data_IF_190695989554
#
_entry.id   IF_190695989554
#
_cell.length_a   1.000
_cell.length_b   1.000
_cell.length_c   1.000
_cell.angle_alpha   90.00
_cell.angle_beta   90.00
_cell.angle_gamma   90.00
#
_symmetry.space_group_name_H-M   'P 1'
#
loop_
_entity.id
_entity.type
_entity.pdbx_description
1 polymer ?
#
# COMPACT_ATOMS: atom_id res chain seq x y z
N UNK A 1 -27.76 56.54 24.71
CA UNK A 1 -26.74 56.39 23.44
C UNK A 1 -26.71 55.25 22.57
N UNK A 2 -27.27 55.49 21.82
CA UNK A 2 -27.51 54.75 21.09
C UNK A 2 -26.84 54.05 19.54
N UNK A 3 -25.55 53.28 19.48
CA UNK A 3 -24.64 53.52 18.76
C UNK A 3 -25.39 52.45 17.12
N UNK A 4 -25.65 53.13 16.34
CA UNK A 4 -26.07 52.96 14.93
C UNK A 4 -24.76 52.19 14.19
N UNK A 5 -24.73 50.71 13.88
CA UNK A 5 -23.28 50.22 12.90
C UNK A 5 -24.32 50.21 11.37
N UNK A 6 -23.84 51.25 10.93
CA UNK A 6 -23.97 50.82 9.40
C UNK A 6 -23.24 49.91 8.94
N UNK A 7 -24.19 48.77 8.27
CA UNK A 7 -23.46 47.74 7.48
C UNK A 7 -23.14 48.85 6.12
N UNK A 8 -21.69 48.68 5.87
CA UNK A 8 -21.59 49.02 4.54
C UNK A 8 -21.06 47.22 3.77
N UNK A 9 -22.45 47.52 2.24
CA UNK A 9 -22.44 46.30 1.40
C UNK A 9 -20.93 46.55 0.67
N UNK A 10 -19.98 45.12 0.65
CA UNK A 10 -19.34 45.08 0.17
C UNK A 10 -19.20 44.85 -1.31
N UNK A 11 -18.57 45.76 -1.82
CA UNK A 11 -18.88 45.49 -3.78
C UNK A 11 -18.47 44.63 -4.04
N UNK A 12 -19.23 43.71 -4.67
CA UNK A 12 -18.19 42.53 -5.66
C UNK A 12 -17.93 43.15 -6.75
N UNK A 13 -16.72 42.90 -6.98
CA UNK A 13 -15.94 43.45 -8.26
C UNK A 13 -15.95 41.98 -8.75
N UNK A 14 -17.18 42.08 -10.57
CA UNK A 14 -17.27 41.60 -11.20
C UNK A 14 -15.45 41.65 -11.97
N UNK A 15 -15.03 40.19 -11.80
CA UNK A 15 -13.57 40.04 -12.92
C UNK A 15 -14.40 39.56 -14.12
N UNK A 16 -14.45 40.60 -14.99
CA UNK A 16 -14.49 39.80 -16.86
C UNK A 16 -13.34 39.12 -16.73
N UNK A 17 -13.65 37.69 -16.69
CA UNK A 17 -13.27 36.47 -16.91
C UNK A 17 -13.03 36.91 -18.61
N UNK A 18 -12.21 37.22 -19.39
CA UNK A 18 -12.23 37.49 -21.01
C UNK A 18 -11.79 35.91 -21.23
N UNK A 19 -12.70 35.32 -22.04
CA UNK A 19 -12.81 34.17 -22.71
C UNK A 19 -11.40 33.77 -23.01
N UNK A 20 -10.95 32.59 -22.66
CA UNK A 20 -9.34 31.86 -23.04
C UNK A 20 -10.24 30.86 -23.71
N UNK A 21 -10.12 31.45 -24.46
CA UNK A 21 -10.77 30.23 -25.98
C UNK A 21 -9.36 29.61 -26.07
N UNK A 22 -8.79 29.01 -25.39
CA UNK A 22 -7.65 27.57 -25.27
C UNK A 22 -8.74 26.55 -26.67
N UNK A 23 -8.23 27.32 -27.70
CA UNK A 23 -8.49 25.81 -28.66
C UNK A 23 -7.64 24.92 -28.67
N UNK A 24 -7.82 23.52 -27.80
CA UNK A 24 -7.19 22.54 -27.80
C UNK A 24 -7.12 21.92 -29.14
N UNK A 25 -5.90 22.35 -29.88
CA UNK A 25 -5.14 21.64 -30.96
C UNK A 25 -4.81 20.75 -30.31
N UNK A 26 -5.08 19.30 -30.40
CA UNK A 26 -4.92 18.19 -30.52
C UNK A 26 -3.91 18.18 -31.19
N UNK A 27 -2.62 18.54 -31.37
CA UNK A 27 -1.78 18.22 -32.38
C UNK A 27 -1.11 16.56 -31.77
N UNK A 28 -2.11 16.21 -32.96
CA UNK A 28 -2.10 14.20 -32.87
C UNK A 28 -0.67 14.60 -33.95
N UNK A 29 -0.02 14.51 -32.82
CA UNK A 29 1.43 13.84 -33.69
C UNK A 29 1.04 12.55 -34.03
N UNK A 30 0.82 12.18 -35.52
CA UNK A 30 0.41 10.42 -35.81
C UNK A 30 2.05 10.77 -36.53
N UNK A 31 2.85 10.09 -35.27
CA UNK A 31 4.51 9.59 -35.45
C UNK A 31 3.81 8.29 -36.87
N UNK A 32 4.30 8.28 -37.85
CA UNK A 32 4.10 7.02 -38.52
C UNK A 32 5.16 6.15 -38.42
N UNK A 33 4.82 5.33 -37.47
CA UNK A 33 6.20 4.35 -37.53
C UNK A 33 5.76 3.86 -38.66
N UNK A 34 7.21 3.70 -39.61
CA UNK A 34 7.47 2.71 -40.54
C UNK A 34 8.00 1.66 -39.49
N UNK A 35 7.63 0.45 -40.33
CA UNK A 35 7.77 -0.82 -39.64
C UNK A 35 9.17 -1.14 -40.28
N UNK A 36 10.51 -0.93 -39.61
CA UNK A 36 11.85 -0.95 -39.93
C UNK A 36 11.67 -2.51 -39.54
N UNK A 37 12.11 -3.19 -40.40
CA UNK A 37 12.35 -4.76 -40.04
C UNK A 37 13.41 -4.96 -39.72
N UNK A 38 13.49 -5.31 -37.94
CA UNK A 38 15.33 -5.44 -37.66
C UNK A 38 15.00 -7.06 -37.21
N UNK A 39 16.17 -7.83 -37.95
CA UNK A 39 16.57 -9.04 -38.27
C UNK A 39 17.12 -9.50 -36.81
N UNK A 40 16.37 -10.11 -36.36
CA UNK A 40 16.84 -11.81 -35.55
C UNK A 40 17.91 -11.59 -34.95
N UNK A 41 17.63 -11.03 -33.45
CA UNK A 41 18.78 -11.39 -32.14
C UNK A 41 18.49 -12.26 -31.53
N UNK A 42 18.43 -13.63 -32.75
CA UNK A 42 18.17 -15.29 -32.13
C UNK A 42 19.98 -15.41 -31.50
N UNK A 43 20.47 -15.02 -30.54
CA UNK A 43 21.71 -15.19 -30.77
C UNK A 43 22.78 -15.01 -28.77
N UNK A 44 21.78 -14.37 -28.30
CA UNK A 44 22.40 -14.12 -26.95
C UNK A 44 22.11 -14.94 -25.70
N UNK A 45 20.97 -15.41 -26.04
CA UNK A 45 20.67 -16.03 -25.21
C UNK A 45 21.29 -17.29 -24.56
N UNK A 46 21.81 -18.35 -25.30
CA UNK A 46 22.74 -19.07 -25.29
C UNK A 46 23.72 -18.59 -24.66
N UNK A 47 24.22 -17.68 -24.45
CA UNK A 47 25.88 -17.23 -23.57
C UNK A 47 25.66 -17.29 -22.51
N UNK A 48 24.31 -16.45 -22.15
CA UNK A 48 24.14 -16.00 -20.23
C UNK A 48 23.55 -17.60 -19.51
N UNK A 49 23.52 -18.32 -20.69
CA UNK A 49 23.23 -20.18 -19.63
C UNK A 49 24.77 -20.77 -19.14
N UNK A 50 25.21 -20.59 -19.65
CA UNK A 50 26.53 -21.45 -20.19
C UNK A 50 27.62 -20.49 -18.82
N UNK A 51 27.45 -19.55 -18.69
CA UNK A 51 28.65 -18.66 -17.64
C UNK A 51 27.37 -18.97 -16.29
N UNK A 52 26.02 -18.68 -16.26
CA UNK A 52 25.34 -19.04 -15.00
C UNK A 52 25.44 -20.66 -14.19
N UNK A 53 26.01 -21.25 -15.32
CA UNK A 53 26.61 -22.70 -14.84
C UNK A 53 27.72 -23.48 -14.36
N UNK A 54 28.85 -22.15 -14.67
CA UNK A 54 30.18 -21.86 -14.39
C UNK A 54 30.12 -21.62 -12.76
N UNK A 55 29.08 -20.72 -13.03
CA UNK A 55 29.27 -20.37 -11.62
C UNK A 55 28.30 -21.12 -10.35
N UNK A 56 27.78 -22.08 -11.04
CA UNK A 56 26.79 -22.88 -10.08
C UNK A 56 27.51 -23.96 -9.26
N UNK A 57 28.89 -24.43 -10.65
CA UNK A 57 30.05 -25.62 -10.19
C UNK A 57 30.83 -25.11 -9.06
N UNK A 58 31.07 -23.65 -9.34
CA UNK A 58 32.26 -23.69 -8.34
C UNK A 58 31.86 -23.09 -7.07
N UNK A 59 30.57 -23.60 -6.63
CA UNK A 59 29.97 -23.27 -5.13
C UNK A 59 30.25 -24.52 -4.48
N UNK A 60 30.40 -25.92 -4.81
CA UNK A 60 30.07 -26.91 -4.24
C UNK A 60 31.48 -27.83 -4.03
N UNK A 61 32.48 -26.83 -3.91
CA UNK A 61 33.73 -27.78 -3.17
C UNK A 61 34.59 -26.64 -1.94
N UNK A 62 33.70 -26.38 -0.88
CA UNK A 62 34.50 -26.62 0.89
C UNK A 62 33.58 -26.74 2.03
N UNK A 63 32.82 -27.27 1.80
CA UNK A 63 32.56 -28.10 2.77
C UNK A 63 33.45 -29.04 3.74
N UNK A 64 34.43 -28.20 4.22
CA UNK A 64 35.00 -28.45 5.31
C UNK A 64 34.51 -28.99 6.91
N UNK A 65 33.91 -30.48 6.95
CA UNK A 65 33.70 -30.29 8.45
C UNK A 65 34.67 -29.43 9.24
N UNK A 66 33.80 -28.40 9.99
CA UNK A 66 34.61 -27.41 10.87
C UNK A 66 33.88 -28.18 12.24
N UNK A 67 34.93 -29.30 12.65
CA UNK A 67 35.15 -29.71 13.90
C UNK A 67 35.65 -28.56 15.17
N UNK A 68 34.12 -29.10 16.03
CA UNK A 68 33.74 -28.44 17.37
C UNK A 68 34.87 -27.21 17.75
N UNK A 69 34.55 -25.79 17.92
CA UNK A 69 34.65 -24.75 18.80
C UNK A 69 33.29 -24.35 19.65
N UNK A 70 33.07 -25.17 20.82
CA UNK A 70 32.48 -24.48 21.63
C UNK A 70 33.13 -23.13 21.91
N UNK A 71 32.96 -22.13 21.52
CA UNK A 71 33.36 -20.87 21.71
C UNK A 71 32.08 -20.35 23.45
N UNK A 72 32.83 -20.82 24.39
CA UNK A 72 32.33 -20.22 26.06
C UNK A 72 31.61 -18.89 25.50
N UNK A 73 30.88 -18.33 25.41
CA UNK A 73 30.45 -16.83 25.27
C UNK A 73 30.66 -16.56 26.99
N UNK A 74 31.07 -16.75 27.47
CA UNK A 74 31.11 -15.89 28.89
C UNK A 74 31.46 -14.73 28.49
N UNK A 75 31.06 -13.38 27.77
CA UNK A 75 30.73 -12.18 27.49
C UNK A 75 29.69 -11.94 27.86
N UNK A 76 28.74 -12.54 28.33
CA UNK A 76 27.01 -12.29 28.29
C UNK A 76 26.50 -10.46 29.11
N UNK A 77 27.18 -9.84 28.26
CA UNK A 77 26.33 -8.61 28.41
C UNK A 77 24.84 -8.71 28.64
N UNK A 78 24.42 -8.81 29.36
CA UNK A 78 23.06 -8.59 29.53
C UNK A 78 22.16 -8.16 28.53
N UNK A 79 21.36 -8.98 27.81
CA UNK A 79 20.59 -8.23 27.00
C UNK A 79 20.15 -6.91 27.28
N UNK A 80 20.13 -6.35 26.61
CA UNK A 80 19.60 -4.47 27.46
C UNK A 80 17.91 -5.05 27.31
N UNK A 81 17.28 -5.12 28.06
CA UNK A 81 15.73 -5.90 27.77
C UNK A 81 15.20 -4.21 27.43
N UNK A 82 14.86 -4.79 26.35
CA UNK A 82 13.88 -4.47 24.50
C UNK A 82 12.59 -3.62 25.71
N UNK A 83 13.26 -2.53 25.75
CA UNK A 83 11.41 -1.99 26.21
C UNK A 83 10.72 -1.98 25.34
N UNK A 84 9.38 -2.54 26.25
CA UNK A 84 7.93 -2.99 25.20
C UNK A 84 8.23 -1.83 24.35
N UNK A 85 7.52 -1.70 22.79
CA UNK A 85 7.16 -0.67 21.91
C UNK A 85 5.98 0.27 22.39
N UNK A 86 5.89 1.13 21.85
CA UNK A 86 5.08 2.05 21.97
C UNK A 86 3.85 2.10 20.33
N UNK A 87 2.90 2.65 20.99
CA UNK A 87 1.86 2.43 19.96
C UNK A 87 2.65 2.91 18.66
N UNK A 88 3.13 3.97 18.31
CA UNK A 88 3.42 4.21 17.28
C UNK A 88 4.68 3.24 16.28
N UNK A 89 5.02 2.34 17.29
CA UNK A 89 6.15 1.92 17.17
C UNK A 89 5.95 0.43 16.73
N UNK A 90 4.49 -0.08 17.31
CA UNK A 90 4.14 -1.34 17.30
C UNK A 90 3.19 -0.85 15.58
N UNK A 91 2.44 0.23 15.35
CA UNK A 91 2.04 0.70 14.15
C UNK A 91 2.28 0.77 12.98
N UNK A 92 4.08 1.12 13.25
CA UNK A 92 5.09 1.22 11.72
C UNK A 92 5.91 -0.19 12.14
N UNK A 93 6.15 -0.91 12.87
CA UNK A 93 6.74 -2.23 12.75
C UNK A 93 6.34 -3.13 11.58
N UNK A 94 6.73 -3.68 10.53
CA UNK A 94 6.06 -4.57 9.60
C UNK A 94 6.44 -6.28 10.25
N UNK A 95 7.29 -6.17 11.72
CA UNK A 95 7.41 -7.64 12.39
C UNK A 95 6.32 -8.53 12.74
N UNK A 96 6.11 -9.96 12.23
CA UNK A 96 5.09 -10.34 13.05
C UNK A 96 5.54 -10.99 14.04
N UNK A 97 5.32 -10.44 15.29
CA UNK A 97 5.51 -10.62 16.63
C UNK A 97 5.32 -11.55 17.60
N UNK A 98 4.92 -12.56 16.56
CA UNK A 98 4.20 -14.38 17.39
C UNK A 98 6.17 -14.79 17.01
N UNK A 99 6.50 -14.42 15.71
CA UNK A 99 8.10 -15.11 15.39
C UNK A 99 8.99 -14.53 15.97
N UNK A 100 8.74 -12.90 15.69
CA UNK A 100 10.08 -11.96 16.00
C UNK A 100 9.34 -10.95 16.48
N UNK A 101 9.29 -10.91 17.88
CA UNK A 101 8.76 -10.10 18.92
C UNK A 101 9.87 -9.02 19.12
N UNK A 102 10.80 -8.69 18.52
CA UNK A 102 11.97 -7.75 18.75
C UNK A 102 12.18 -7.34 17.53
N UNK A 103 11.52 -5.68 16.87
CA UNK A 103 12.16 -4.86 16.11
C UNK A 103 12.99 -3.96 16.36
N UNK A 104 14.03 -3.56 15.62
CA UNK A 104 15.13 -2.96 15.41
C UNK A 104 14.45 -1.93 14.80
N UNK A 105 14.74 -0.46 15.72
CA UNK A 105 13.82 0.97 15.09
C UNK A 105 15.32 1.69 14.28
N UNK A 106 16.71 1.75 15.08
CA UNK A 106 17.85 1.84 14.53
C UNK A 106 19.16 0.93 14.26
N UNK A 107 19.39 0.97 12.84
CA UNK A 107 20.41 0.14 12.56
C UNK A 107 21.41 0.90 12.54
N UNK A 108 22.73 1.10 12.52
CA UNK A 108 24.04 1.59 12.30
C UNK A 108 23.92 2.66 11.50
N UNK A 109 23.25 3.93 12.40
CA UNK A 109 22.56 4.89 11.92
C UNK A 109 21.36 5.21 10.67
N UNK A 110 20.60 4.24 10.30
CA UNK A 110 19.50 3.87 9.23
C UNK A 110 18.38 3.36 9.91
N UNK A 111 17.40 3.61 9.50
CA UNK A 111 16.07 3.67 9.72
C UNK A 111 15.86 2.69 9.57
N UNK A 112 14.98 1.56 10.53
CA UNK A 112 14.39 0.27 10.68
C UNK A 112 15.27 -0.71 10.21
N UNK A 113 15.87 -1.76 11.20
CA UNK A 113 16.78 -2.73 11.23
C UNK A 113 16.12 -4.22 11.10
N UNK A 114 15.07 -4.78 11.02
CA UNK A 114 14.59 -5.72 10.82
C UNK A 114 14.00 -5.97 12.20
N UNK A 115 13.52 -7.29 11.78
CA UNK A 115 12.77 -8.33 13.20
C UNK A 115 13.66 -9.11 13.59
N UNK A 116 13.49 -9.70 14.56
CA UNK A 116 14.11 -10.93 15.31
C UNK A 116 13.38 -11.81 16.24
N UNK A 117 13.71 -13.33 16.68
CA UNK A 117 13.41 -13.91 17.34
C UNK A 117 13.58 -13.24 18.99
N UNK A 118 14.75 -13.31 18.81
CA UNK A 118 15.96 -12.90 20.28
C UNK A 118 15.98 -11.08 20.23
N UNK A 119 15.95 -10.44 21.59
CA UNK A 119 16.90 -9.15 21.21
C UNK A 119 18.10 -8.78 20.53
N UNK A 120 17.73 -7.97 20.13
CA UNK A 120 19.31 -7.36 19.32
C UNK A 120 20.60 -7.34 20.30
N UNK A 121 21.73 -7.82 20.02
CA UNK A 121 23.10 -7.24 20.51
C UNK A 121 22.94 -5.12 20.14
N UNK A 122 23.18 -4.90 21.17
CA UNK A 122 24.10 -2.94 20.69
C UNK A 122 24.66 -2.89 19.54
N UNK A 123 26.06 -3.94 19.22
CA UNK A 123 26.59 -3.80 18.20
C UNK A 123 25.92 -3.75 16.75
N UNK A 124 24.91 -4.38 16.52
CA UNK A 124 23.56 -4.28 15.58
C UNK A 124 22.23 -3.71 15.67
N UNK A 125 21.74 -3.54 16.90
CA UNK A 125 20.72 -2.37 16.71
C UNK A 125 20.97 -1.38 18.16
N UNK A 126 21.00 -0.55 17.53
CA UNK A 126 21.12 0.81 18.63
C UNK A 126 19.99 1.00 19.71
N UNK A 127 18.95 1.20 18.92
CA UNK A 127 17.11 1.29 19.69
C UNK A 127 16.59 0.18 19.03
N UNK A 128 15.90 -0.83 19.63
CA UNK A 128 14.94 -1.64 19.87
C UNK A 128 14.13 -1.87 20.93
N UNK A 129 12.95 -2.60 20.50
CA UNK A 129 11.50 -2.38 21.13
C UNK A 129 11.11 -3.87 20.89
N UNK A 130 10.07 -4.59 22.45
CA UNK A 130 9.41 -5.63 21.96
C UNK A 130 8.42 -5.67 21.99
N UNK A 131 8.09 -6.07 20.86
CA UNK A 131 6.55 -6.33 20.42
C UNK A 131 5.12 -6.78 20.84
N UNK A 132 5.84 -7.81 21.99
CA UNK A 132 4.55 -8.68 22.50
C UNK A 132 3.23 -7.87 23.12
N UNK A 133 3.84 -7.24 23.44
CA UNK A 133 2.36 -6.13 23.51
C UNK A 133 1.71 -5.50 22.66
N UNK A 134 2.05 -5.50 21.86
CA UNK A 134 1.15 -4.43 20.72
C UNK A 134 0.08 -5.11 20.70
N UNK A 135 -0.59 -5.81 20.67
CA UNK A 135 -2.05 -5.84 20.44
C UNK A 135 -3.06 -5.28 21.54
N UNK A 136 -2.54 -5.35 22.35
CA UNK A 136 -3.01 -4.82 24.16
C UNK A 136 -2.95 -3.33 24.14
N UNK A 137 -2.24 -2.61 23.35
CA UNK A 137 -2.23 -1.19 23.76
C UNK A 137 -3.24 -0.47 23.47
N UNK A 138 -3.31 0.38 24.32
CA UNK A 138 -4.83 1.17 23.80
C UNK A 138 -4.23 2.56 23.11
N UNK A 139 -5.30 2.27 22.00
CA UNK A 139 -4.62 3.28 20.85
C UNK A 139 -4.79 4.89 21.40
N UNK A 140 -4.17 5.52 21.68
CA UNK A 140 -4.45 7.19 21.97
C UNK A 140 -4.92 7.84 21.26
N UNK A 141 -5.79 9.24 22.08
CA UNK A 141 -7.08 9.83 21.10
C UNK A 141 -6.52 10.88 20.09
N UNK A 142 -5.42 11.19 20.49
CA UNK A 142 -4.79 12.07 20.13
C UNK A 142 -3.94 11.65 18.34
N UNK A 143 -4.21 10.24 17.92
CA UNK A 143 -3.61 9.88 17.01
C UNK A 143 -4.89 10.14 15.44
N UNK A 144 -3.74 10.64 14.48
CA UNK A 144 -4.63 10.41 13.37
C UNK A 144 -4.22 9.45 12.63
N UNK A 145 -5.73 9.03 12.00
CA UNK A 145 -5.60 7.91 11.27
C UNK A 145 -6.57 8.08 10.36
N UNK A 146 -6.64 7.13 9.02
CA UNK A 146 -7.49 6.91 8.05
C UNK A 146 -8.80 6.76 7.97
N UNK A 147 -9.62 6.59 9.67
CA UNK A 147 -10.61 5.97 9.68
C UNK A 147 -11.85 7.11 9.31
N UNK A 148 -11.34 7.91 8.74
CA UNK A 148 -12.54 9.17 8.42
C UNK A 148 -13.17 7.99 6.79
N UNK A 149 -14.42 8.27 6.81
CA UNK A 149 -14.80 8.25 5.95
C UNK A 149 -14.50 8.92 4.20
N UNK A 150 -14.20 8.25 3.59
CA UNK A 150 -14.29 8.69 1.96
C UNK A 150 -15.33 9.45 1.27
N UNK A 151 -15.15 11.08 1.13
CA UNK A 151 -15.81 11.45 0.10
C UNK A 151 -16.77 11.11 -0.86
N UNK A 152 -18.19 10.77 -1.14
CA UNK A 152 -18.81 10.52 -2.17
C UNK A 152 -18.43 10.79 -3.72
N UNK A 153 -17.84 11.88 -3.68
CA UNK A 153 -16.99 12.79 -4.78
C UNK A 153 -15.92 11.63 -5.11
N UNK A 154 -15.05 11.71 -4.16
CA UNK A 154 -14.00 10.87 -4.03
C UNK A 154 -13.99 9.06 -5.15
N UNK A 155 -14.75 8.89 -4.10
CA UNK A 155 -15.45 7.18 -4.59
C UNK A 155 -16.35 7.11 -6.05
N UNK A 156 -17.21 8.39 -6.74
CA UNK A 156 -18.14 8.00 -7.63
C UNK A 156 -17.34 8.58 -8.53
N UNK A 157 -15.92 9.70 -8.69
CA UNK A 157 -15.31 10.00 -9.74
C UNK A 157 -14.13 9.21 -10.21
N UNK A 158 -14.11 8.22 -8.98
CA UNK A 158 -12.89 7.48 -9.14
C UNK A 158 -13.41 6.18 -9.60
N UNK A 159 -14.49 5.77 -9.65
CA UNK A 159 -14.96 4.69 -10.07
C UNK A 159 -14.60 2.47 -10.24
N UNK A 160 -13.21 3.02 -10.82
CA UNK A 160 -12.53 2.20 -11.36
C UNK A 160 -11.30 2.22 -9.87
N UNK A 161 -11.42 2.95 -9.54
CA UNK A 161 -9.84 3.15 -8.42
C UNK A 161 -9.77 3.49 -6.81
N UNK A 162 -11.15 2.42 -6.59
CA UNK A 162 -11.63 2.45 -5.00
C UNK A 162 -10.63 0.91 -5.14
N UNK A 163 -9.73 0.63 -3.50
CA UNK A 163 -8.76 -0.56 -3.25
C UNK A 163 -9.59 -1.88 -3.56
N UNK A 164 -9.39 -2.66 -3.08
CA UNK A 164 -9.71 -4.35 -3.39
C UNK A 164 -10.69 -4.90 -1.93
N UNK A 165 -11.24 -5.72 -1.88
CA UNK A 165 -11.86 -6.16 -0.81
C UNK A 165 -11.00 -6.19 0.25
N UNK A 166 -9.70 -6.56 -0.28
CA UNK A 166 -8.74 -6.71 1.20
C UNK A 166 -8.30 -5.33 1.92
N UNK A 167 -8.85 -4.16 1.00
CA UNK A 167 -8.08 -2.36 1.80
C UNK A 167 -8.61 -1.90 1.35
N UNK A 168 -9.15 -1.03 2.58
CA UNK A 168 -10.23 -0.35 2.87
C UNK A 168 -9.53 1.21 2.96
N UNK A 169 -8.74 1.41 3.18
CA UNK A 169 -8.09 2.43 3.36
C UNK A 169 -6.86 2.90 2.50
N UNK A 170 -7.53 4.42 1.99
CA UNK A 170 -6.80 4.79 0.69
C UNK A 170 -6.10 6.10 0.89
N UNK A 171 -4.92 6.11 0.25
CA UNK A 171 -4.41 7.52 0.15
C UNK A 171 -5.20 8.93 -1.14
N UNK A 172 -5.17 9.80 -0.06
CA UNK A 172 -6.16 11.13 -0.80
C UNK A 172 -5.09 11.77 -1.85
N UNK A 173 -3.87 11.98 -1.00
CA UNK A 173 -3.13 13.29 -1.46
C UNK A 173 -1.28 12.84 -1.40
N UNK A 174 -0.86 12.84 -2.53
CA UNK A 174 0.57 12.96 -2.01
C UNK A 174 1.04 12.26 -3.48
N UNK A 175 2.59 11.41 -3.41
CA UNK A 175 2.99 10.77 -4.53
C UNK A 175 2.65 9.21 -4.93
N UNK A 176 1.75 8.77 -4.10
CA UNK A 176 1.03 7.60 -3.79
C UNK A 176 -0.44 7.87 -3.39
N UNK A 177 -0.79 8.83 -4.28
CA UNK A 177 -2.83 8.78 -4.16
C UNK A 177 -3.03 7.82 -5.24
N UNK A 178 -4.21 7.11 -4.48
CA UNK A 178 -4.78 5.91 -4.93
C UNK A 178 -4.17 5.06 -4.52
N UNK A 179 -3.30 5.39 -3.29
CA UNK A 179 -2.82 3.46 -2.94
C UNK A 179 -3.35 3.18 -2.03
N UNK A 180 -3.71 1.79 -1.70
CA UNK A 180 -4.26 1.00 -0.32
C UNK A 180 -3.58 0.23 0.06
N UNK A 181 -4.37 0.45 0.89
CA UNK A 181 -3.79 -0.16 2.56
C UNK A 181 -4.58 -0.86 3.29
N UNK A 182 -4.85 -2.09 3.52
CA UNK A 182 -5.71 -2.71 4.54
C UNK A 182 -5.50 -2.25 6.05
N UNK A 183 -4.60 -1.72 6.63
CA UNK A 183 -3.86 -0.93 7.69
C UNK A 183 -4.54 -0.04 7.99
N UNK A 184 -4.89 0.37 8.97
CA UNK A 184 -5.97 2.05 9.62
C UNK A 184 -4.59 3.01 9.43
N UNK A 185 -3.48 2.55 10.19
CA UNK A 185 -2.84 3.28 10.50
C UNK A 185 -1.03 3.34 9.47
N UNK A 186 -1.42 2.71 8.58
CA UNK A 186 -0.40 2.47 7.23
C UNK A 186 0.15 4.14 6.57
N UNK A 187 -0.91 4.65 6.34
CA UNK A 187 -0.90 6.12 5.52
C UNK A 187 -0.29 7.13 6.76
N UNK A 188 -0.79 6.82 8.01
CA UNK A 188 -0.19 7.76 8.89
C UNK A 188 1.41 7.59 9.68
N UNK A 189 1.41 5.93 9.74
CA UNK A 189 3.00 6.16 10.42
C UNK A 189 3.91 5.33 9.58
N UNK A 190 3.61 4.65 8.27
CA UNK A 190 4.66 4.04 8.04
C UNK A 190 5.30 4.61 6.59
N UNK A 191 4.24 6.04 6.28
CA UNK A 191 4.73 6.74 5.06
C UNK A 191 5.05 8.32 5.28
N UNK A 192 5.31 8.96 4.70
CA UNK A 192 5.58 9.97 4.65
C UNK A 192 4.71 10.91 4.30
N UNK A 193 4.40 12.27 4.75
CA UNK A 193 3.53 13.43 4.52
C UNK A 193 3.90 13.60 2.55
N UNK A 194 5.28 13.53 2.35
CA UNK A 194 4.89 13.15 0.96
C UNK A 194 4.98 12.64 -0.03
N UNK A 195 4.60 11.31 0.36
CA UNK A 195 4.39 9.69 0.06
C UNK A 195 2.66 9.72 -0.11
N UNK A 196 2.09 10.14 1.19
CA UNK A 196 0.87 9.78 1.66
C UNK A 196 0.44 11.39 2.84
N UNK A 197 -0.31 12.50 2.40
CA UNK A 197 -0.80 13.44 3.13
C UNK A 197 -2.00 13.87 4.05
N UNK A 198 -2.66 12.67 3.37
CA UNK A 198 -4.24 12.49 3.90
C UNK A 198 -4.78 11.33 3.02
N UNK A 199 -5.44 10.77 3.81
CA UNK A 199 -6.35 9.38 3.58
C UNK A 199 -7.50 9.04 4.24
N UNK A 200 -8.37 8.42 3.50
CA UNK A 200 -9.41 7.95 3.83
C UNK A 200 -10.37 6.40 3.95
N UNK A 201 -11.50 6.21 4.71
CA UNK A 201 -11.75 4.75 4.62
C UNK A 201 -12.86 4.66 3.92
N UNK A 202 -12.81 3.19 2.56
CA UNK A 202 -13.05 3.43 1.54
C UNK A 202 -14.68 2.32 1.94
N UNK A 203 -14.83 2.02 2.90
CA UNK A 203 -15.70 0.50 3.06
C UNK A 203 -16.95 0.62 3.17
N UNK A 204 -17.51 1.59 3.43
CA UNK A 204 -19.47 2.20 3.53
C UNK A 204 -19.41 2.16 2.01
N UNK A 205 -18.28 2.79 1.18
CA UNK A 205 -18.99 2.86 -0.52
C UNK A 205 -19.19 1.61 -1.16
N UNK A 206 -17.51 0.85 -0.70
CA UNK A 206 -18.21 -0.69 -1.24
C UNK A 206 -18.69 -1.21 -0.92
N UNK A 207 -19.57 -1.40 0.19
CA UNK A 207 -20.19 -2.20 0.66
C UNK A 207 -22.12 -2.15 -0.54
N UNK A 208 -22.38 -0.63 -0.37
CA UNK A 208 -22.75 -0.10 -1.35
C UNK A 208 -23.02 -0.34 -2.76
N UNK A 209 -21.63 -0.37 -3.36
CA UNK A 209 -21.76 -0.49 -4.54
C UNK A 209 -21.56 -2.52 -4.93
N UNK A 210 -20.97 -3.21 -4.44
CA UNK A 210 -21.35 -4.70 -4.33
C UNK A 210 -22.50 -5.10 -4.33
N UNK A 211 -23.35 -4.16 -3.46
CA UNK A 211 -24.78 -4.56 -2.81
C UNK A 211 -25.79 -4.10 -4.30
N UNK A 212 -25.11 -2.88 -4.96
CA UNK A 212 -25.58 -2.40 -6.20
C UNK A 212 -25.48 -3.33 -7.50
N UNK A 213 -23.98 -4.05 -7.31
CA UNK A 213 -23.89 -4.74 -8.46
C UNK A 213 -24.75 -5.99 -8.51
N UNK A 214 -25.18 -6.46 -7.57
CA UNK A 214 -25.22 -7.92 -6.83
C UNK A 214 -27.15 -8.04 -7.26
N UNK A 215 -27.63 -6.70 -7.05
CA UNK A 215 -29.11 -6.69 -7.33
C UNK A 215 -29.28 -6.13 -8.94
N UNK A 216 -28.19 -5.71 -9.41
CA UNK A 216 -28.48 -5.37 -10.98
C UNK A 216 -28.66 -6.70 -11.70
N UNK A 217 -27.41 -7.47 -11.13
CA UNK A 217 -27.27 -8.60 -11.73
C UNK A 217 -28.22 -9.80 -11.56
N UNK A 218 -29.02 -9.64 -10.36
CA UNK A 218 -30.25 -10.20 -9.79
C UNK A 218 -31.42 -9.79 -10.41
N UNK A 219 -31.88 -8.67 -10.71
CA UNK A 219 -32.33 -8.20 -12.24
C UNK A 219 -32.35 -8.61 -13.26
N UNK A 220 -30.99 -8.85 -13.85
CA UNK A 220 -31.12 -9.19 -15.52
C UNK A 220 -31.20 -10.89 -15.46
N UNK A 221 -31.37 -11.59 -14.58
CA UNK A 221 -31.35 -13.13 -13.98
C UNK A 221 -32.86 -13.14 -14.46
N UNK A 222 -33.42 -12.57 -13.52
CA UNK A 222 -35.32 -12.68 -13.33
C UNK A 222 -35.67 -12.24 -14.49
N UNK A 223 -35.08 -11.61 -15.40
CA UNK A 223 -36.16 -10.96 -17.18
C UNK A 223 -35.42 -11.82 -17.62
N UNK A 224 -34.88 -12.39 -17.95
CA UNK A 224 -34.92 -13.92 -19.08
C UNK A 224 -35.83 -14.79 -18.74
N UNK A 225 -36.58 -14.65 -19.91
CA UNK A 225 -37.74 -15.50 -19.74
C UNK A 225 -37.30 -16.84 -20.12
N UNK A 226 -38.13 -17.80 -19.25
CA UNK A 226 -37.72 -19.10 -19.22
C UNK A 226 -38.42 -19.53 -21.20
N UNK A 227 -37.62 -19.88 -21.86
CA UNK A 227 -37.70 -20.17 -23.09
C UNK A 227 -37.90 -22.06 -22.63
N UNK A 228 -38.98 -22.35 -21.97
CA UNK A 228 -39.00 -24.12 -21.75
C UNK A 228 -38.75 -23.85 -23.13
N UNK A 229 -37.77 -25.03 -23.61
CA UNK A 229 -37.50 -25.83 -24.74
C UNK A 229 -38.33 -27.17 -24.89
N UNK A 230 -39.36 -27.55 -25.04
CA UNK A 230 -40.40 -28.27 -25.47
C UNK A 230 -40.20 -28.83 -26.22
N UNK A 231 -39.32 -30.19 -26.29
CA UNK A 231 -38.84 -31.12 -27.19
C UNK A 231 -40.00 -31.51 -27.43
N UNK A 232 -40.91 -31.52 -28.51
CA UNK A 232 -41.81 -32.55 -29.19
C UNK A 232 -41.06 -33.98 -29.86
N UNK A 233 -40.77 -34.40 -28.85
CA UNK A 233 -40.10 -35.97 -29.61
C UNK A 233 -41.45 -36.71 -30.07
N UNK A 234 -41.73 -36.45 -31.60
CA UNK A 234 -42.44 -37.08 -32.53
C UNK A 234 -41.31 -38.57 -31.98
N UNK A 235 -42.54 -39.77 -32.20
CA UNK A 235 -41.74 -41.21 -32.23
C UNK A 235 -42.71 -41.88 -33.71
N UNK A 236 -42.01 -42.57 -34.36
CA UNK A 236 -42.71 -43.21 -35.57
C UNK A 236 -43.74 -43.90 -35.85
#
# INVERSE_FOLDING_TARGET
MTNSYQHQPSSTEEMDIEDINITHQSVTHHTTMTPRRTPLLIGFGSLLLVTFIAIYASVKENATPSDLTSVDMLGRSSPSSASACTFKECSASRCNHEVAPFTCLFHNGGVHGGCSPIPWTVETCTTQCDLTGCDDLDIPDDVEDCDVQCSDEWCTMGGQRLCGSTAQYQCMVGSSAFGCSDDRYQWTFRTSDASCSSCCNADTYRKNHDDGINTNLQAQRDVQPQHSLTWHLSAP
#
